data_IF_918452252995
#
_entry.id   IF_918452252995
#
_cell.length_a   1.000
_cell.length_b   1.000
_cell.length_c   1.000
_cell.angle_alpha   90.00
_cell.angle_beta   90.00
_cell.angle_gamma   90.00
#
_symmetry.space_group_name_H-M   'P 1'
#
loop_
_entity.id
_entity.type
_entity.pdbx_description
1 polymer ?
#
# COMPACT_ATOMS: atom_id res chain seq x y z
N UNK A 1 -24.27 48.67 80.76
CA UNK A 1 -24.68 48.86 79.57
C UNK A 1 -25.41 50.06 79.13
N UNK A 2 -25.65 50.89 78.70
CA UNK A 2 -25.82 51.90 78.63
C UNK A 2 -27.35 52.11 77.46
N UNK A 3 -28.08 52.87 78.63
CA UNK A 3 -29.51 52.64 77.63
C UNK A 3 -29.72 52.97 76.31
N UNK A 4 -28.88 54.20 76.15
CA UNK A 4 -28.67 54.61 74.73
C UNK A 4 -28.31 53.59 73.93
N UNK A 5 -27.53 53.21 73.80
CA UNK A 5 -26.42 52.05 73.20
C UNK A 5 -27.36 50.98 72.80
N UNK A 6 -28.49 50.36 73.84
CA UNK A 6 -29.33 49.27 73.06
C UNK A 6 -30.57 50.22 72.28
N UNK A 7 -30.96 51.04 72.80
CA UNK A 7 -31.85 52.24 71.38
C UNK A 7 -31.06 52.30 70.25
N UNK A 8 -30.17 52.42 70.10
CA UNK A 8 -29.23 52.55 69.37
C UNK A 8 -29.58 51.60 68.36
N UNK A 9 -28.82 50.35 68.99
CA UNK A 9 -28.80 48.94 68.62
C UNK A 9 -30.37 48.29 67.83
N UNK A 10 -31.08 48.85 68.43
CA UNK A 10 -32.56 48.64 68.60
C UNK A 10 -33.07 48.61 66.96
N UNK A 11 -32.31 50.03 67.05
CA UNK A 11 -32.76 51.07 65.77
C UNK A 11 -31.89 50.54 64.70
N UNK A 12 -30.97 49.73 64.52
CA UNK A 12 -30.36 49.12 63.74
C UNK A 12 -30.62 47.91 63.16
N UNK A 13 -30.88 47.11 64.42
CA UNK A 13 -31.59 45.93 63.70
C UNK A 13 -32.56 46.04 63.43
N UNK A 14 -33.63 46.65 63.51
CA UNK A 14 -35.05 47.07 62.68
C UNK A 14 -34.96 47.74 60.87
N UNK A 15 -33.58 48.37 61.01
CA UNK A 15 -33.21 48.32 59.80
C UNK A 15 -32.70 47.39 58.80
N UNK A 16 -32.14 46.69 59.40
CA UNK A 16 -31.86 45.44 59.00
C UNK A 16 -32.22 44.04 58.90
N UNK A 17 -33.54 44.44 59.37
CA UNK A 17 -34.97 43.61 59.02
C UNK A 17 -35.59 44.02 58.09
N UNK A 18 -35.66 44.80 58.10
CA UNK A 18 -36.32 45.98 56.95
C UNK A 18 -35.91 45.60 55.90
N UNK A 19 -34.36 46.13 55.68
CA UNK A 19 -33.97 45.86 54.18
C UNK A 19 -33.95 44.77 53.75
N UNK A 20 -34.02 43.60 54.55
CA UNK A 20 -33.81 42.08 54.08
C UNK A 20 -35.39 41.40 54.51
N UNK A 21 -36.80 42.39 54.27
CA UNK A 21 -37.82 42.13 53.91
C UNK A 21 -38.49 40.92 55.05
N UNK A 22 -37.97 41.15 56.22
CA UNK A 22 -38.28 40.64 57.56
C UNK A 22 -39.49 40.98 58.30
N UNK A 23 -39.27 42.54 58.40
CA UNK A 23 -40.62 43.73 58.88
C UNK A 23 -41.03 44.29 57.77
N UNK A 24 -42.46 44.48 58.32
CA UNK A 24 -42.87 45.39 57.07
C UNK A 24 -42.80 46.66 57.60
N UNK A 25 -43.17 47.66 56.66
CA UNK A 25 -43.16 49.09 56.64
C UNK A 25 -44.09 49.37 57.79
N UNK A 26 -43.51 50.51 58.94
CA UNK A 26 -43.82 50.80 60.25
C UNK A 26 -44.19 49.30 61.48
N UNK A 27 -43.75 48.21 61.05
CA UNK A 27 -43.86 47.21 62.47
C UNK A 27 -42.01 47.23 62.93
N UNK A 28 -42.11 48.24 63.58
CA UNK A 28 -40.86 48.21 64.61
C UNK A 28 -40.91 47.42 66.06
N UNK A 29 -39.61 47.01 66.17
CA UNK A 29 -39.89 46.06 67.47
C UNK A 29 -38.90 46.91 68.22
N UNK A 30 -39.15 46.47 69.52
CA UNK A 30 -38.65 47.13 70.37
C UNK A 30 -37.92 46.69 71.50
N UNK A 31 -36.52 46.44 71.14
CA UNK A 31 -35.37 45.07 71.75
C UNK A 31 -34.72 46.00 72.92
N UNK A 32 -35.04 46.81 73.10
CA UNK A 32 -34.19 47.82 74.52
C UNK A 32 -34.83 47.78 75.06
N UNK A 33 -36.31 47.52 75.17
CA UNK A 33 -37.06 47.60 76.53
C UNK A 33 -39.22 46.47 76.04
N UNK A 34 -38.26 45.49 75.83
CA UNK A 34 -39.47 44.94 75.22
C UNK A 34 -41.15 44.79 76.53
N UNK A 35 -40.75 44.65 77.41
CA UNK A 35 -41.67 44.89 78.58
C UNK A 35 -42.26 45.87 79.02
N UNK A 36 -41.72 47.87 77.91
CA UNK A 36 -42.62 48.54 77.95
C UNK A 36 -43.11 49.02 76.37
N UNK A 37 -43.32 48.34 75.45
CA UNK A 37 -44.29 48.55 74.17
C UNK A 37 -45.31 48.58 74.49
N UNK A 38 -46.31 49.04 73.54
CA UNK A 38 -47.60 49.63 73.84
C UNK A 38 -48.43 48.26 73.69
N UNK A 39 -47.93 46.68 72.76
CA UNK A 39 -48.55 46.07 72.83
C UNK A 39 -48.35 44.70 74.20
N UNK A 40 -47.54 44.76 74.80
CA UNK A 40 -47.45 44.27 75.80
C UNK A 40 -46.01 43.16 75.47
N UNK A 41 -45.29 42.85 76.60
CA UNK A 41 -43.98 41.64 76.37
C UNK A 41 -44.01 40.33 75.39
N UNK A 42 -45.36 39.32 75.98
CA UNK A 42 -45.98 38.66 74.96
C UNK A 42 -45.72 38.50 73.36
N UNK A 43 -46.33 40.07 73.44
CA UNK A 43 -46.48 40.04 71.76
C UNK A 43 -45.60 40.40 70.96
N UNK A 44 -44.44 41.33 71.52
CA UNK A 44 -43.09 41.69 71.22
C UNK A 44 -42.41 40.75 71.27
N UNK A 45 -42.38 39.67 72.35
CA UNK A 45 -41.03 38.41 72.13
C UNK A 45 -41.99 37.22 70.95
N UNK A 46 -43.40 37.47 70.73
CA UNK A 46 -43.75 36.68 69.77
C UNK A 46 -43.54 37.24 67.81
N UNK A 47 -43.26 38.38 68.06
CA UNK A 47 -42.75 39.44 67.16
C UNK A 47 -41.25 38.90 66.43
N UNK A 48 -40.09 38.91 67.85
CA UNK A 48 -39.04 38.61 67.64
C UNK A 48 -38.64 36.88 67.39
N UNK A 49 -39.93 36.06 67.91
CA UNK A 49 -39.71 34.63 67.62
C UNK A 49 -39.95 34.55 65.87
N UNK A 50 -41.03 34.97 65.42
CA UNK A 50 -41.28 35.12 64.24
C UNK A 50 -40.25 35.75 63.52
N UNK A 51 -39.57 36.78 63.52
CA UNK A 51 -38.48 36.88 62.65
C UNK A 51 -37.43 36.02 62.87
N UNK A 52 -37.02 35.74 64.02
CA UNK A 52 -35.99 34.77 64.57
C UNK A 52 -36.24 33.03 63.62
N UNK A 53 -37.62 32.89 63.34
CA UNK A 53 -38.10 31.93 62.75
C UNK A 53 -37.85 32.14 61.20
N UNK A 54 -38.19 32.98 60.80
CA UNK A 54 -37.59 33.21 59.38
C UNK A 54 -36.69 32.83 58.93
N UNK A 55 -35.77 33.93 59.62
CA UNK A 55 -34.17 33.63 59.70
C UNK A 55 -33.18 32.42 59.82
N UNK A 56 -33.88 31.51 60.51
CA UNK A 56 -33.44 30.22 60.43
C UNK A 56 -34.13 29.40 58.87
N UNK A 57 -35.23 29.59 58.75
CA UNK A 57 -35.57 28.68 57.90
C UNK A 57 -34.89 29.67 56.46
N UNK A 58 -35.28 30.50 56.63
CA UNK A 58 -33.90 31.56 55.03
C UNK A 58 -32.42 30.99 54.93
N UNK A 59 -32.00 30.71 56.61
CA UNK A 59 -30.86 29.83 56.54
C UNK A 59 -30.23 29.03 55.99
N UNK A 60 -31.33 27.47 56.37
CA UNK A 60 -31.69 26.60 55.80
C UNK A 60 -31.69 26.53 54.58
N UNK A 61 -33.00 27.19 54.16
CA UNK A 61 -32.95 27.22 52.37
C UNK A 61 -31.72 28.18 51.58
N UNK A 62 -31.07 28.67 51.86
CA UNK A 62 -30.13 29.34 51.42
C UNK A 62 -28.92 28.42 51.39
N UNK A 63 -28.61 27.39 52.57
CA UNK A 63 -27.70 25.96 53.02
C UNK A 63 -28.03 24.79 51.92
N UNK A 64 -29.11 24.84 51.92
CA UNK A 64 -29.53 23.88 50.92
C UNK A 64 -29.19 24.22 49.56
N UNK A 65 -29.75 25.38 49.33
CA UNK A 65 -29.21 26.02 47.83
C UNK A 65 -28.01 25.74 47.31
N UNK A 66 -27.04 25.85 48.57
CA UNK A 66 -25.65 26.15 48.22
C UNK A 66 -24.84 25.23 48.17
N UNK A 67 -25.61 24.04 48.65
CA UNK A 67 -25.39 23.00 48.87
C UNK A 67 -25.68 22.44 47.46
N UNK A 68 -26.92 22.78 47.14
CA UNK A 68 -27.56 21.97 45.11
C UNK A 68 -26.37 22.50 43.87
N UNK A 69 -26.29 24.02 44.35
CA UNK A 69 -25.62 24.16 43.38
C UNK A 69 -23.97 23.52 43.45
N UNK A 70 -23.09 23.66 44.13
CA UNK A 70 -21.72 23.10 44.91
C UNK A 70 -21.99 21.28 44.31
N UNK A 71 -22.98 20.95 44.55
CA UNK A 71 -23.28 19.50 43.95
C UNK A 71 -23.17 19.58 42.31
N UNK A 72 -23.94 20.57 42.01
CA UNK A 72 -24.30 21.03 40.35
C UNK A 72 -23.05 21.31 39.78
N UNK A 73 -22.00 21.83 40.06
CA UNK A 73 -21.04 22.71 39.80
C UNK A 73 -19.66 21.46 39.73
N UNK A 74 -19.99 20.60 40.78
CA UNK A 74 -19.02 19.15 40.49
C UNK A 74 -19.22 18.33 39.90
N UNK A 75 -21.06 18.00 39.61
CA UNK A 75 -20.87 17.12 38.28
C UNK A 75 -20.76 17.75 36.59
N UNK A 76 -21.25 19.03 36.62
CA UNK A 76 -20.57 19.62 35.20
C UNK A 76 -19.17 19.64 35.35
N UNK A 77 -18.31 20.22 36.30
CA UNK A 77 -16.80 20.36 35.34
C UNK A 77 -16.24 18.30 35.71
N UNK A 78 -16.80 17.53 36.33
CA UNK A 78 -16.68 16.13 35.98
C UNK A 78 -17.51 15.41 34.54
N UNK A 79 -18.04 15.95 34.49
CA UNK A 79 -18.60 15.83 32.84
C UNK A 79 -17.64 16.40 31.50
N UNK A 80 -17.70 17.96 32.08
CA UNK A 80 -16.68 18.47 31.19
C UNK A 80 -15.26 17.81 30.98
N UNK A 81 -15.09 17.53 32.00
CA UNK A 81 -13.66 16.62 31.77
C UNK A 81 -13.76 15.08 31.27
N UNK A 82 -15.01 14.51 31.72
CA UNK A 82 -15.27 13.84 30.87
C UNK A 82 -15.20 13.87 29.20
N UNK A 83 -15.89 14.59 28.87
CA UNK A 83 -16.51 15.03 27.42
C UNK A 83 -15.05 15.24 26.79
N UNK A 84 -13.92 16.46 27.25
CA UNK A 84 -12.61 16.53 26.81
C UNK A 84 -11.96 15.08 26.63
N UNK A 85 -12.01 14.34 27.33
CA UNK A 85 -11.57 13.12 27.13
C UNK A 85 -11.55 12.22 26.11
N UNK A 86 -13.27 12.22 26.01
CA UNK A 86 -13.47 11.41 24.78
C UNK A 86 -13.08 12.55 23.71
N UNK A 87 -13.21 13.59 23.23
CA UNK A 87 -13.06 14.40 22.65
C UNK A 87 -11.80 14.00 21.92
N UNK A 88 -10.60 14.10 23.18
CA UNK A 88 -9.25 13.48 22.48
C UNK A 88 -9.21 12.21 22.16
N UNK A 89 -9.98 11.14 22.54
CA UNK A 89 -10.14 9.77 22.03
C UNK A 89 -10.27 9.46 20.50
N UNK A 90 -11.37 10.51 20.49
CA UNK A 90 -12.06 10.61 19.17
C UNK A 90 -10.92 11.15 17.90
N UNK A 91 -10.75 12.48 18.03
CA UNK A 91 -9.29 13.47 17.59
C UNK A 91 -8.64 12.68 17.17
N UNK A 92 -7.66 11.19 17.92
CA UNK A 92 -6.36 10.45 17.19
C UNK A 92 -7.04 9.55 16.72
N UNK A 93 -8.52 9.08 17.15
CA UNK A 93 -8.74 8.14 16.03
C UNK A 93 -9.44 8.85 14.87
N UNK A 94 -9.88 9.66 14.56
CA UNK A 94 -9.90 10.60 13.43
C UNK A 94 -8.24 10.88 12.73
N UNK A 95 -7.59 11.06 13.58
CA UNK A 95 -6.29 11.45 12.73
C UNK A 95 -5.88 9.89 11.77
N UNK A 96 -6.01 8.67 13.23
CA UNK A 96 -5.45 7.25 12.65
C UNK A 96 -6.09 6.75 11.04
N UNK A 97 -7.43 7.36 10.90
CA UNK A 97 -8.35 6.83 9.89
C UNK A 97 -7.95 7.72 8.72
N UNK A 98 -7.84 8.52 8.99
CA UNK A 98 -7.47 9.81 7.81
C UNK A 98 -6.18 9.63 7.07
N UNK A 99 -4.97 8.73 7.80
CA UNK A 99 -3.95 8.00 7.78
C UNK A 99 -4.01 6.72 6.88
N UNK A 100 -5.12 6.07 7.28
CA UNK A 100 -5.42 4.74 7.19
C UNK A 100 -5.73 5.16 5.36
N UNK A 101 -6.93 5.85 5.21
CA UNK A 101 -7.44 6.57 3.92
C UNK A 101 -6.30 6.63 2.75
N UNK A 102 -5.08 7.86 3.22
CA UNK A 102 -4.62 8.34 2.64
C UNK A 102 -3.29 6.58 1.74
N UNK A 103 -3.40 6.04 2.98
CA UNK A 103 -2.45 4.75 2.59
C UNK A 103 -3.16 3.88 1.31
N UNK A 104 -4.62 3.77 1.60
CA UNK A 104 -5.39 2.86 1.24
C UNK A 104 -5.57 3.64 -0.72
N UNK A 105 -5.66 5.02 -0.50
CA UNK A 105 -5.62 6.26 -1.67
C UNK A 105 -4.57 5.32 -2.88
N UNK A 106 -3.07 5.95 -2.02
CA UNK A 106 -2.37 5.29 -2.69
C UNK A 106 -1.70 4.22 -3.21
N UNK A 107 -2.41 3.13 -2.39
CA UNK A 107 -2.17 1.68 -2.92
C UNK A 107 -2.88 1.59 -3.94
N UNK A 108 -4.47 1.86 -3.73
CA UNK A 108 -5.09 1.71 -5.03
C UNK A 108 -4.81 2.68 -5.86
N UNK A 109 -4.51 3.65 -6.22
CA UNK A 109 -3.63 4.36 -7.21
C UNK A 109 -2.74 3.61 -8.13
N UNK A 110 -1.19 3.09 -7.12
CA UNK A 110 -0.54 2.08 -7.57
C UNK A 110 -1.13 0.82 -8.32
N UNK A 111 -1.75 0.40 -8.00
CA UNK A 111 -2.30 -0.74 -8.27
C UNK A 111 -3.36 -0.66 -9.56
N UNK A 112 -3.65 0.67 -9.85
CA UNK A 112 -4.28 0.90 -11.01
C UNK A 112 -3.68 1.12 -12.13
N UNK A 113 -2.58 1.73 -11.74
CA UNK A 113 -1.06 1.91 -12.71
C UNK A 113 -0.38 0.51 -13.27
N UNK A 114 -0.41 -0.21 -12.03
CA UNK A 114 0.23 -1.79 -12.25
C UNK A 114 -1.14 -2.09 -14.00
N UNK A 115 -2.25 -1.90 -13.18
CA UNK A 115 -2.89 -2.95 -13.75
C UNK A 115 -3.17 -2.40 -15.54
N UNK A 116 -3.48 -1.20 -15.53
CA UNK A 116 -2.81 -0.32 -17.08
C UNK A 116 -1.36 -1.13 -17.49
N UNK A 117 -0.52 -1.03 -17.05
CA UNK A 117 0.53 -0.98 -17.44
C UNK A 117 0.50 -2.90 -17.86
N UNK A 118 -0.11 -3.74 -17.25
CA UNK A 118 -0.27 -5.11 -17.37
C UNK A 118 -1.21 -5.43 -18.96
N UNK A 119 -2.38 -4.44 -18.86
CA UNK A 119 -3.44 -4.45 -19.84
C UNK A 119 -2.73 -4.46 -21.15
N UNK A 120 -1.48 -3.13 -21.33
CA UNK A 120 -0.98 -2.74 -22.46
C UNK A 120 0.20 -3.94 -22.55
N UNK A 121 0.71 -4.80 -21.70
CA UNK A 121 1.64 -5.49 -21.80
C UNK A 121 0.74 -6.82 -22.42
N UNK A 122 -0.12 -6.91 -21.97
CA UNK A 122 -1.32 -8.08 -22.66
C UNK A 122 -1.24 -7.82 -23.86
N UNK A 123 -1.89 -6.95 -24.38
CA UNK A 123 -2.09 -6.11 -25.79
C UNK A 123 -0.67 -6.42 -26.78
N UNK A 124 0.47 -6.34 -26.56
CA UNK A 124 1.38 -6.07 -26.74
C UNK A 124 1.89 -7.49 -26.86
N UNK A 125 1.63 -8.56 -25.61
CA UNK A 125 2.01 -10.04 -26.68
C UNK A 125 0.99 -10.73 -27.20
N UNK A 126 -0.03 -10.38 -27.49
CA UNK A 126 -1.56 -10.37 -28.54
C UNK A 126 -1.20 -10.50 -29.95
N UNK A 127 -0.46 -8.90 -30.01
CA UNK A 127 -0.02 -8.43 -31.38
C UNK A 127 1.34 -8.99 -31.85
N UNK A 128 2.30 -9.63 -30.80
CA UNK A 128 3.36 -10.30 -31.39
C UNK A 128 2.93 -11.75 -31.64
N UNK A 129 1.87 -12.43 -30.85
CA UNK A 129 1.78 -13.83 -31.58
C UNK A 129 0.90 -14.23 -32.52
N UNK A 130 0.16 -12.87 -32.95
CA UNK A 130 -0.68 -12.62 -34.51
C UNK A 130 0.47 -12.96 -35.28
N UNK A 131 1.62 -11.66 -35.00
CA UNK A 131 2.71 -12.01 -36.49
C UNK A 131 3.52 -13.26 -36.02
N UNK A 132 3.45 -14.17 -35.13
CA UNK A 132 4.58 -15.20 -34.88
C UNK A 132 3.83 -16.31 -36.04
N UNK A 133 2.19 -16.27 -35.35
CA UNK A 133 1.14 -17.13 -36.26
C UNK A 133 1.59 -17.16 -37.67
N UNK A 134 1.20 -15.91 -38.18
CA UNK A 134 1.37 -15.72 -39.84
C UNK A 134 3.09 -15.95 -40.08
N UNK A 135 3.99 -15.71 -39.37
CA UNK A 135 5.29 -15.91 -39.94
C UNK A 135 5.20 -17.68 -39.78
N UNK A 136 4.70 -18.57 -39.02
CA UNK A 136 5.00 -20.33 -38.69
C UNK A 136 3.89 -20.59 -40.14
N UNK A 137 2.80 -19.55 -40.53
CA UNK A 137 1.83 -20.19 -41.76
C UNK A 137 3.20 -19.64 -42.88
N UNK A 138 3.55 -19.20 -43.07
CA UNK A 138 4.39 -18.74 -44.19
C UNK A 138 5.38 -19.74 -44.07
N UNK A 139 6.89 -19.74 -43.56
CA UNK A 139 8.09 -20.53 -43.08
C UNK A 139 6.86 -22.57 -43.65
N UNK A 140 5.65 -22.46 -42.97
CA UNK A 140 5.33 -23.70 -43.72
C UNK A 140 4.62 -23.84 -45.13
N UNK A 141 4.53 -22.60 -45.64
CA UNK A 141 4.02 -22.95 -46.71
C UNK A 141 5.03 -22.80 -47.57
N UNK A 142 6.66 -21.90 -47.52
CA UNK A 142 7.60 -22.44 -48.19
C UNK A 142 8.51 -23.40 -47.93
N UNK A 143 8.41 -24.28 -46.74
CA UNK A 143 8.42 -25.35 -46.56
C UNK A 143 8.20 -26.67 -47.86
N UNK A 144 6.46 -26.29 -47.81
CA UNK A 144 6.02 -27.16 -48.26
C UNK A 144 6.12 -26.80 -49.88
N UNK A 145 6.44 -25.60 -50.33
CA UNK A 145 6.65 -25.43 -51.36
C UNK A 145 8.50 -25.64 -52.48
N UNK A 146 9.18 -25.56 -51.40
CA UNK A 146 10.77 -26.35 -51.80
C UNK A 146 10.45 -27.40 -51.43
N UNK A 147 9.56 -28.47 -50.80
CA UNK A 147 9.56 -29.98 -51.11
C UNK A 147 9.04 -30.72 -52.65
N UNK A 148 7.82 -29.69 -53.02
CA UNK A 148 7.42 -29.74 -54.13
C UNK A 148 8.48 -29.67 -55.39
N UNK A 149 9.37 -28.40 -55.26
CA UNK A 149 10.77 -28.27 -56.07
C UNK A 149 11.32 -29.25 -56.21
N UNK A 150 11.66 -29.73 -55.36
CA UNK A 150 12.86 -30.70 -54.88
C UNK A 150 12.28 -31.97 -55.74
N UNK A 151 10.83 -32.75 -55.21
CA UNK A 151 10.17 -33.63 -55.71
C UNK A 151 10.06 -33.31 -56.91
N UNK A 152 9.91 -32.28 -57.90
CA UNK A 152 10.19 -32.25 -59.18
C UNK A 152 11.65 -32.35 -60.06
N UNK A 153 12.45 -31.91 -59.19
CA UNK A 153 13.39 -32.05 -59.40
C UNK A 153 13.97 -33.77 -59.91
N UNK A 154 14.19 -34.09 -58.06
CA UNK A 154 14.28 -35.70 -58.67
C UNK A 154 13.60 -36.41 -59.58
N UNK A 155 12.41 -36.59 -59.68
CA UNK A 155 11.88 -37.04 -60.83
C UNK A 155 12.41 -36.20 -61.70
N UNK A 156 12.91 -35.74 -62.09
CA UNK A 156 13.19 -35.21 -63.86
C UNK A 156 14.90 -35.61 -63.60
N UNK A 157 15.42 -36.16 -62.37
CA UNK A 157 16.77 -36.86 -62.45
C UNK A 157 16.38 -38.65 -62.62
N UNK A 158 15.45 -38.56 -62.14
CA UNK A 158 15.08 -40.11 -62.16
C UNK A 158 14.94 -40.74 -63.96
N UNK A 159 13.81 -39.43 -64.12
CA UNK A 159 14.20 -39.57 -65.94
C UNK A 159 15.31 -39.45 -66.70
N UNK A 160 16.14 -39.03 -66.23
CA UNK A 160 17.36 -38.76 -67.10
C UNK A 160 18.48 -40.22 -66.55
N UNK A 161 18.02 -40.47 -64.98
CA UNK A 161 18.89 -41.78 -64.87
C UNK A 161 18.23 -42.95 -65.64
N UNK A 162 17.18 -43.10 -65.77
CA UNK A 162 16.09 -44.31 -66.41
C UNK A 162 16.34 -44.37 -68.25
N UNK A 163 16.87 -43.02 -68.84
CA UNK A 163 16.81 -42.96 -70.03
C UNK A 163 18.44 -43.20 -70.48
N UNK A 164 19.34 -42.99 -69.03
CA UNK A 164 20.67 -42.77 -69.65
C UNK A 164 21.13 -44.09 -68.68
N UNK A 165 20.21 -45.58 -68.14
CA UNK A 165 20.54 -46.09 -68.23
C UNK A 165 20.06 -47.33 -69.17
N UNK A 166 19.24 -46.59 -70.33
CA UNK A 166 18.49 -47.61 -71.24
C UNK A 166 19.48 -47.77 -72.71
N UNK A 167 20.49 -46.67 -72.51
CA UNK A 167 21.65 -46.64 -73.16
C UNK A 167 22.57 -48.41 -72.90
N UNK A 168 22.28 -49.01 -73.06
CA UNK A 168 22.94 -50.49 -73.05
C UNK A 168 22.28 -51.51 -74.37
N UNK A 169 22.16 -50.75 -75.28
CA UNK A 169 21.91 -51.47 -76.58
C UNK A 169 22.26 -50.44 -78.09
N UNK A 170 23.12 -49.88 -78.11
CA UNK A 170 23.68 -49.88 -79.42
C UNK A 170 25.05 -48.59 -79.40
N UNK A 171 26.41 -49.27 -79.30
CA UNK A 171 27.43 -48.79 -79.90
C UNK A 171 27.65 -47.17 -79.72
N UNK A 172 28.88 -47.28 -79.25
CA UNK A 172 29.81 -46.55 -78.51
C UNK A 172 29.85 -45.22 -77.69
N UNK A 173 30.46 -44.70 -76.50
CA UNK A 173 30.37 -44.19 -75.81
C UNK A 173 31.05 -42.88 -76.04
N UNK A 174 30.27 -41.58 -76.22
CA UNK A 174 31.10 -40.47 -77.47
C UNK A 174 30.70 -39.39 -76.01
N UNK A 175 31.93 -39.11 -75.00
CA UNK A 175 31.69 -37.76 -73.60
C UNK A 175 31.90 -38.39 -72.12
N UNK A 176 32.82 -39.29 -72.15
CA UNK A 176 32.98 -39.53 -70.96
C UNK A 176 34.58 -38.71 -70.62
N UNK A 177 33.53 -37.53 -70.20
CA UNK A 177 35.08 -36.68 -69.29
C UNK A 177 35.51 -36.93 -68.26
N UNK A 178 36.49 -37.78 -68.07
CA UNK A 178 37.38 -38.53 -67.15
C UNK A 178 38.06 -37.30 -66.62
N UNK A 179 37.91 -36.03 -65.57
CA UNK A 179 39.01 -35.84 -65.03
C UNK A 179 39.50 -36.18 -63.92
N UNK A 180 41.09 -35.88 -64.31
CA UNK A 180 42.15 -36.46 -63.70
C UNK A 180 42.55 -35.60 -62.94
N UNK A 181 42.26 -35.23 -61.85
CA UNK A 181 42.94 -34.37 -60.41
C UNK A 181 44.37 -34.64 -60.25
N UNK A 182 45.24 -33.67 -60.99
CA UNK A 182 46.37 -33.62 -60.72
C UNK A 182 46.88 -32.41 -59.42
N UNK A 183 47.54 -32.88 -58.64
CA UNK A 183 47.67 -31.69 -57.32
C UNK A 183 48.62 -31.10 -58.02
N UNK A 184 48.33 -29.58 -58.44
CA UNK A 184 49.08 -28.53 -58.61
C UNK A 184 48.45 -26.99 -58.49
N UNK A 185 49.28 -26.77 -57.57
CA UNK A 185 49.38 -24.92 -56.95
C UNK A 185 48.49 -24.03 -58.83
N UNK A 186 47.67 -23.29 -57.71
CA UNK A 186 47.71 -21.59 -58.21
C UNK A 186 46.49 -21.53 -58.47
N UNK A 187 44.98 -21.15 -58.09
CA UNK A 187 44.36 -20.39 -58.49
C UNK A 187 43.91 -18.94 -57.75
N UNK A 188 44.28 -18.35 -57.69
CA UNK A 188 44.15 -16.47 -57.38
C UNK A 188 42.97 -16.52 -57.29
N UNK A 189 42.07 -16.35 -55.83
CA UNK A 189 40.65 -15.56 -55.94
C UNK A 189 40.72 -14.22 -54.76
N UNK A 190 41.30 -13.83 -55.21
CA UNK A 190 40.24 -12.00 -54.80
C UNK A 190 39.72 -11.97 -53.39
N UNK A 191 40.43 -11.25 -52.57
CA UNK A 191 39.86 -10.10 -51.65
C UNK A 191 39.35 -10.46 -50.32
N UNK A 192 39.59 -10.84 -49.62
CA UNK A 192 38.96 -10.68 -47.95
C UNK A 192 38.94 -9.20 -47.92
N UNK A 193 38.30 -8.86 -48.15
CA UNK A 193 37.39 -7.55 -47.30
C UNK A 193 36.48 -7.75 -46.16
N UNK A 194 36.74 -7.65 -45.00
CA UNK A 194 36.06 -8.12 -43.51
C UNK A 194 34.83 -8.43 -44.36
N UNK A 195 34.45 -9.91 -44.28
CA UNK A 195 33.01 -10.42 -43.58
C UNK A 195 32.51 -10.07 -42.26
N UNK A 196 31.30 -9.00 -41.93
CA UNK A 196 30.96 -8.56 -40.72
C UNK A 196 30.31 -9.76 -39.78
N UNK A 197 30.74 -9.98 -38.71
CA UNK A 197 30.09 -11.23 -37.71
C UNK A 197 28.16 -11.26 -37.82
N UNK A 198 27.90 -10.15 -39.01
CA UNK A 198 26.21 -10.45 -39.24
C UNK A 198 25.85 -11.54 -40.52
N UNK A 199 26.73 -11.61 -40.58
CA UNK A 199 26.27 -12.60 -42.25
C UNK A 199 25.73 -14.24 -41.79
N UNK A 200 24.71 -14.63 -42.77
CA UNK A 200 24.13 -15.69 -42.81
C UNK A 200 25.13 -16.94 -42.85
N UNK A 201 26.13 -16.83 -43.18
CA UNK A 201 27.48 -17.60 -43.56
C UNK A 201 28.63 -17.62 -42.96
N UNK A 202 28.36 -17.00 -41.58
CA UNK A 202 29.32 -16.67 -40.50
C UNK A 202 29.83 -18.41 -39.83
N UNK A 203 31.07 -18.37 -40.02
CA UNK A 203 31.28 -19.46 -38.95
C UNK A 203 32.61 -19.41 -38.24
N UNK A 204 32.28 -18.73 -37.36
CA UNK A 204 33.89 -19.17 -36.16
C UNK A 204 34.85 -19.52 -36.51
N UNK A 205 34.62 -20.60 -36.80
CA UNK A 205 35.73 -21.46 -37.35
C UNK A 205 36.88 -21.14 -38.52
N UNK A 206 36.14 -19.94 -39.55
CA UNK A 206 37.14 -19.57 -39.90
C UNK A 206 37.86 -18.17 -40.14
N UNK A 207 37.97 -17.83 -38.87
CA UNK A 207 38.72 -16.41 -37.92
C UNK A 207 40.20 -17.62 -37.53
N UNK A 208 40.62 -16.48 -37.41
CA UNK A 208 42.69 -16.77 -37.07
C UNK A 208 42.43 -16.78 -35.22
N UNK A 209 43.19 -17.72 -34.50
CA UNK A 209 42.96 -17.90 -33.74
C UNK A 209 42.89 -16.96 -32.06
N UNK A 210 44.08 -16.27 -33.16
CA UNK A 210 43.95 -14.83 -32.19
C UNK A 210 42.86 -13.85 -32.24
N UNK A 211 42.39 -13.43 -33.12
CA UNK A 211 40.68 -12.94 -33.07
C UNK A 211 40.00 -13.70 -32.31
N UNK A 212 39.62 -15.15 -32.25
CA UNK A 212 38.76 -15.81 -31.35
C UNK A 212 39.38 -15.65 -30.17
N UNK A 213 40.40 -15.10 -29.69
CA UNK A 213 40.75 -14.82 -28.35
C UNK A 213 40.61 -14.02 -27.85
N UNK A 214 40.33 -12.79 -28.50
CA UNK A 214 40.51 -11.20 -28.55
C UNK A 214 38.58 -11.16 -28.06
N UNK A 215 37.75 -11.97 -29.16
CA UNK A 215 36.52 -12.09 -28.85
C UNK A 215 36.02 -12.45 -27.44
N UNK A 216 36.39 -13.65 -27.57
CA UNK A 216 36.40 -14.28 -25.73
C UNK A 216 36.59 -13.57 -24.59
N UNK A 217 38.25 -12.79 -24.71
CA UNK A 217 38.35 -11.89 -23.73
C UNK A 217 37.35 -10.31 -23.57
N UNK A 218 36.91 -9.59 -24.73
CA UNK A 218 35.81 -9.27 -24.59
C UNK A 218 34.78 -9.27 -24.37
N UNK A 219 33.79 -10.46 -24.96
CA UNK A 219 32.73 -11.37 -24.20
C UNK A 219 32.61 -11.47 -22.48
N UNK A 220 33.86 -11.80 -21.94
CA UNK A 220 34.17 -11.65 -20.79
C UNK A 220 34.48 -10.52 -20.15
N UNK A 221 34.79 -9.54 -20.86
CA UNK A 221 35.13 -8.05 -20.04
C UNK A 221 33.42 -7.40 -19.57
N UNK A 222 32.83 -8.05 -21.09
CA UNK A 222 31.24 -6.92 -21.07
C UNK A 222 30.31 -8.16 -20.12
N UNK A 223 30.47 -8.99 -19.94
CA UNK A 223 30.18 -10.11 -19.24
C UNK A 223 30.50 -9.61 -17.52
N UNK A 224 31.71 -9.34 -17.27
CA UNK A 224 31.75 -8.67 -15.98
C UNK A 224 30.97 -6.90 -15.68
N UNK A 225 31.04 -6.53 -17.02
CA UNK A 225 30.55 -5.06 -17.17
C UNK A 225 28.95 -5.80 -16.76
N UNK A 226 28.54 -5.89 -17.19
CA UNK A 226 27.04 -6.65 -16.50
C UNK A 226 26.32 -7.49 -15.84
N UNK A 227 27.37 -8.08 -15.24
CA UNK A 227 27.66 -8.38 -13.85
C UNK A 227 27.34 -7.50 -12.78
N UNK A 228 28.49 -6.30 -13.09
CA UNK A 228 28.12 -5.48 -12.29
C UNK A 228 27.71 -4.44 -12.38
N UNK A 229 26.72 -4.27 -13.40
CA UNK A 229 25.88 -3.17 -13.45
C UNK A 229 24.22 -3.82 -12.70
N UNK A 230 24.17 -4.96 -13.01
CA UNK A 230 23.45 -5.76 -12.42
C UNK A 230 23.27 -5.78 -11.08
N UNK A 231 24.39 -6.04 -10.35
CA UNK A 231 24.95 -5.72 -9.11
C UNK A 231 24.92 -4.44 -8.11
N UNK A 232 24.72 -3.83 -8.84
CA UNK A 232 24.76 -2.26 -8.50
C UNK A 232 22.82 -1.65 -8.66
N UNK A 233 22.55 -2.21 -9.78
CA UNK A 233 20.79 -2.24 -9.68
C UNK A 233 20.42 -3.00 -8.42
N UNK A 234 20.58 -4.43 -8.34
CA UNK A 234 20.13 -4.84 -6.74
C UNK A 234 20.28 -4.11 -5.88
N UNK A 235 21.55 -3.65 -5.67
CA UNK A 235 21.80 -2.73 -4.35
C UNK A 235 21.13 -1.35 -4.12
N UNK A 236 20.84 -0.60 -5.60
CA UNK A 236 20.08 0.56 -5.43
C UNK A 236 18.73 -0.21 -5.22
N UNK A 237 18.22 -1.24 -6.20
CA UNK A 237 16.43 -1.59 -5.42
C UNK A 237 16.79 -2.11 -3.79
N UNK A 238 17.48 -2.34 -3.07
CA UNK A 238 17.77 -3.10 -2.00
C UNK A 238 18.02 -1.61 -1.24
N UNK A 239 18.47 -0.09 -1.01
CA UNK A 239 18.24 1.10 -0.23
C UNK A 239 17.47 1.80 -0.82
N UNK A 240 16.84 1.41 -2.06
CA UNK A 240 15.71 2.06 -2.34
C UNK A 240 14.27 1.69 -1.60
N UNK A 241 13.75 -0.12 -1.79
CA UNK A 241 13.19 -0.90 -1.12
C UNK A 241 13.07 -0.90 -0.04
N UNK A 242 14.05 -0.38 0.86
CA UNK A 242 14.11 0.18 2.60
C UNK A 242 14.44 -1.49 3.32
N UNK A 243 15.10 -2.33 2.45
CA UNK A 243 15.48 -4.04 2.77
C UNK A 243 16.92 -4.12 3.53
N UNK A 244 16.94 -2.82 4.19
CA UNK A 244 18.52 -3.19 4.66
C UNK A 244 17.98 -4.77 6.07
N UNK A 245 18.86 -5.24 5.98
CA UNK A 245 18.89 -6.39 6.77
C UNK A 245 19.28 -6.03 8.36
N UNK A 246 17.93 -5.56 9.20
CA UNK A 246 18.41 -5.22 10.14
C UNK A 246 19.29 -6.32 10.79
N UNK A 247 20.67 -6.33 11.08
CA UNK A 247 20.80 -7.08 12.05
C UNK A 247 21.34 -6.04 13.32
N UNK A 248 20.88 -6.55 14.49
CA UNK A 248 21.07 -5.91 15.71
C UNK A 248 19.62 -5.18 15.84
N UNK A 249 18.49 -5.09 16.45
CA UNK A 249 18.08 -4.53 17.92
C UNK A 249 16.57 -5.03 17.73
N UNK A 250 16.00 -5.62 18.95
CA UNK A 250 14.73 -6.31 19.54
C UNK A 250 13.86 -4.91 19.00
N UNK A 251 12.63 -6.02 18.40
CA UNK A 251 10.97 -5.45 18.67
C UNK A 251 10.55 -5.21 17.56
N UNK A 252 9.94 -5.31 16.76
CA UNK A 252 9.20 -4.76 15.22
C UNK A 252 8.57 -5.39 14.72
N UNK A 253 7.79 -6.77 14.99
CA UNK A 253 6.82 -7.25 13.56
C UNK A 253 6.79 -7.46 12.68
N UNK A 254 8.24 -8.68 12.47
CA UNK A 254 7.87 -9.00 11.03
C UNK A 254 7.16 -10.02 10.62
N UNK A 255 6.14 -9.90 10.38
CA UNK A 255 4.74 -11.23 10.07
C UNK A 255 5.82 -11.92 9.21
N UNK A 256 5.89 -12.90 9.68
CA UNK A 256 6.59 -14.61 8.98
C UNK A 256 5.80 -15.21 7.89
N UNK A 257 5.68 -14.78 6.85
CA UNK A 257 5.23 -15.59 6.01
C UNK A 257 5.37 -17.31 5.55
N UNK A 258 5.71 -18.10 7.03
CA UNK A 258 6.41 -19.36 6.94
C UNK A 258 5.14 -20.05 6.90
N UNK A 259 3.31 -19.99 6.52
CA UNK A 259 2.43 -20.41 6.40
C UNK A 259 2.17 -20.62 5.08
N UNK A 260 2.43 -19.98 4.14
CA UNK A 260 1.85 -19.72 2.70
C UNK A 260 2.58 -20.59 1.65
N UNK A 261 3.71 -21.41 1.79
CA UNK A 261 4.33 -22.83 1.28
C UNK A 261 3.57 -23.82 1.08
N UNK A 262 3.42 -24.26 2.68
CA UNK A 262 2.52 -25.73 2.83
C UNK A 262 1.23 -25.17 2.00
N UNK A 263 0.60 -24.33 2.29
CA UNK A 263 -0.60 -24.01 2.08
C UNK A 263 -1.45 -24.00 0.37
N UNK A 264 0.36 -23.37 -0.10
CA UNK A 264 0.28 -23.67 -1.69
C UNK A 264 0.48 -25.10 -2.40
N UNK A 265 1.15 -25.69 -1.80
CA UNK A 265 1.55 -27.17 -1.80
C UNK A 265 0.25 -28.09 -1.59
N UNK A 266 -0.29 -27.59 -0.23
CA UNK A 266 -1.62 -28.55 -0.27
C UNK A 266 -2.56 -27.77 -1.44
N UNK A 267 -2.85 -27.03 -1.93
CA UNK A 267 -3.78 -26.68 -3.14
C UNK A 267 -3.75 -27.41 -4.41
N UNK A 268 -2.45 -27.50 -4.43
CA UNK A 268 -1.79 -28.15 -5.82
C UNK A 268 -1.80 -29.18 -6.03
N UNK A 269 -1.59 -29.89 -4.68
CA UNK A 269 -2.03 -31.43 -4.15
C UNK A 269 -3.31 -31.26 -4.63
N UNK A 270 -4.43 -30.78 -4.05
CA UNK A 270 -6.02 -30.74 -4.45
C UNK A 270 -6.39 -31.07 -6.01
N UNK A 271 -5.97 -30.05 -6.32
CA UNK A 271 -5.91 -29.30 -7.77
C UNK A 271 -5.43 -30.76 -8.41
N UNK A 272 -4.30 -31.19 -8.91
CA UNK A 272 -4.05 -33.06 -9.24
C UNK A 272 -4.75 -33.78 -9.15
N UNK A 273 -5.41 -34.03 -7.71
CA UNK A 273 -6.48 -35.30 -7.62
C UNK A 273 -7.48 -35.39 -8.36
N UNK A 274 -7.95 -33.73 -8.37
CA UNK A 274 -9.42 -33.32 -8.89
C UNK A 274 -8.74 -33.81 -10.67
N UNK A 275 -7.91 -33.23 -10.70
CA UNK A 275 -7.67 -33.46 -12.50
C UNK A 275 -7.42 -34.89 -12.93
N UNK A 276 -6.95 -36.23 -11.76
CA UNK A 276 -6.68 -37.45 -12.20
C UNK A 276 -8.28 -38.03 -12.04
N UNK A 277 -8.64 -37.27 -10.95
CA UNK A 277 -10.41 -37.90 -10.92
C UNK A 277 -11.48 -37.42 -12.08
N UNK A 278 -11.03 -36.71 -12.98
CA UNK A 278 -11.39 -36.09 -13.90
C UNK A 278 -11.49 -36.95 -15.69
N UNK A 279 -10.06 -37.49 -15.52
CA UNK A 279 -9.36 -39.04 -16.18
C UNK A 279 -9.82 -39.84 -16.50
N UNK A 280 -10.20 -40.66 -15.39
CA UNK A 280 -10.81 -41.82 -15.49
C UNK A 280 -12.12 -42.21 -15.20
#
# INVERSE_FOLDING_TARGET
>A
MDADNLRTASLYINNQLLSRGLLRNGQTIDFARPHKSEEGLDVTMGKIMSVVNDLILRRDRDSQQRENLSQTIRALRADALRSTTDMERLATKNTELQRKVGIADAAERALKTQLRSAEQAVKGLKEDMARMKVLVGQTRAQCANEVRKKERIIEGMKKHVGEGGRARGSGKAVGVATINVIAGVGGDNGSGAGMGTEDEGYDLRMETNEFLTELARGLSDENESLGGLVRRTIETLRTVSGCEKEEEQEGGMVVQMEGSYEHLASEMEFKKWRSERKRS
#
